data_IF_590064137510
#
_entry.id   IF_590064137510
#
_cell.length_a   1.000
_cell.length_b   1.000
_cell.length_c   1.000
_cell.angle_alpha   90.00
_cell.angle_beta   90.00
_cell.angle_gamma   90.00
#
_symmetry.space_group_name_H-M   'P 1'
#
loop_
_entity.id
_entity.type
_entity.pdbx_description
1 polymer ?
#
# COMPACT_ATOMS: atom_id res chain seq x y z
N UNK A 1 -43.94 26.91 -3.85
CA UNK A 1 -42.96 27.64 -3.54
C UNK A 1 -41.63 27.30 -3.79
N UNK A 2 -40.25 27.91 -4.35
CA UNK A 2 -38.86 27.23 -4.35
C UNK A 2 -37.95 27.48 -3.63
N UNK A 3 -37.89 26.33 -2.73
CA UNK A 3 -36.92 26.17 -1.78
C UNK A 3 -35.97 26.48 -2.34
N UNK A 4 -35.54 27.49 -1.91
CA UNK A 4 -33.80 28.18 -2.56
C UNK A 4 -32.73 27.11 -1.63
N UNK A 5 -32.27 26.28 -2.36
CA UNK A 5 -31.02 25.74 -2.06
C UNK A 5 -30.11 26.74 -2.13
N UNK A 6 -29.42 27.10 -1.01
CA UNK A 6 -28.08 28.27 -1.32
C UNK A 6 -26.69 27.20 -2.05
N UNK A 7 -26.65 28.21 -3.31
CA UNK A 7 -25.37 27.33 -3.95
C UNK A 7 -23.55 27.43 -2.75
N UNK A 8 -23.90 28.40 -2.26
CA UNK A 8 -22.75 28.64 -1.67
C UNK A 8 -23.32 27.44 -0.32
N UNK A 9 -24.05 27.31 0.47
CA UNK A 9 -23.95 26.41 1.58
C UNK A 9 -23.96 24.82 0.64
N UNK A 10 -23.81 24.36 -0.17
CA UNK A 10 -23.88 23.32 -1.28
C UNK A 10 -22.17 23.24 -1.48
N UNK A 11 -21.74 24.42 -2.07
CA UNK A 11 -19.88 24.47 -1.93
C UNK A 11 -19.46 24.30 -0.40
N UNK A 12 -19.95 24.68 0.58
CA UNK A 12 -19.31 24.93 1.43
C UNK A 12 -19.24 23.36 2.39
N UNK A 13 -20.29 22.68 2.20
CA UNK A 13 -20.97 21.21 2.47
C UNK A 13 -19.89 20.22 1.83
N UNK A 14 -19.42 20.59 0.57
CA UNK A 14 -18.68 20.04 -0.55
C UNK A 14 -17.14 20.02 0.28
N UNK A 15 -16.86 21.22 0.33
CA UNK A 15 -15.76 21.61 1.32
C UNK A 15 -15.29 20.87 2.32
N UNK A 16 -15.99 20.94 3.42
CA UNK A 16 -16.28 20.00 4.69
C UNK A 16 -15.97 18.43 3.93
N UNK A 17 -17.00 18.11 3.21
CA UNK A 17 -16.45 16.32 2.63
C UNK A 17 -15.24 16.33 2.69
N UNK A 18 -14.89 16.96 1.59
CA UNK A 18 -13.42 17.08 1.01
C UNK A 18 -12.51 16.74 2.45
N UNK A 19 -12.51 17.76 3.50
CA UNK A 19 -11.48 17.98 4.33
C UNK A 19 -11.65 16.10 5.54
N UNK A 20 -13.24 15.97 5.69
CA UNK A 20 -13.18 14.76 6.11
C UNK A 20 -12.57 13.67 5.43
N UNK A 21 -12.66 13.35 3.98
CA UNK A 21 -12.04 12.47 3.30
C UNK A 21 -11.04 12.57 3.61
N UNK A 22 -10.07 13.36 3.16
CA UNK A 22 -8.40 13.82 3.45
C UNK A 22 -8.27 13.26 4.97
N UNK A 23 -8.99 13.80 5.93
CA UNK A 23 -8.34 13.17 7.58
C UNK A 23 -8.42 11.81 7.55
N UNK A 24 -9.51 10.69 6.80
CA UNK A 24 -10.03 9.60 6.49
C UNK A 24 -9.00 9.19 6.08
N UNK A 25 -8.82 9.49 4.97
CA UNK A 25 -7.12 8.27 4.18
C UNK A 25 -5.81 8.55 4.93
N UNK A 26 -5.26 9.79 5.59
CA UNK A 26 -4.49 10.17 6.64
C UNK A 26 -4.32 8.99 7.50
N UNK A 27 -5.62 8.90 8.59
CA UNK A 27 -5.82 7.62 9.20
C UNK A 27 -5.68 6.12 8.75
N UNK A 28 -6.13 5.60 7.50
CA UNK A 28 -6.24 4.91 6.59
C UNK A 28 -4.54 4.23 5.49
N UNK A 29 -3.57 5.21 5.97
CA UNK A 29 -2.49 5.68 5.53
C UNK A 29 -1.62 5.15 6.91
N UNK A 30 -1.91 5.70 7.90
CA UNK A 30 -1.07 5.70 9.36
C UNK A 30 -1.55 3.76 10.16
N UNK A 31 -2.80 3.50 9.49
CA UNK A 31 -2.88 2.02 9.64
C UNK A 31 -2.36 1.73 8.90
N UNK A 32 -2.68 1.47 7.55
CA UNK A 32 -2.24 0.62 6.66
C UNK A 32 0.08 0.98 6.69
N UNK A 33 0.64 1.68 7.23
CA UNK A 33 1.84 2.12 7.51
C UNK A 33 2.16 1.14 9.13
N UNK A 34 1.12 1.11 9.88
CA UNK A 34 1.41 0.26 11.38
C UNK A 34 1.69 -1.40 11.40
N UNK A 35 0.73 -1.21 9.98
CA UNK A 35 0.40 -3.21 9.69
C UNK A 35 1.29 -3.59 8.48
N UNK A 36 1.77 -3.01 7.98
CA UNK A 36 3.03 -2.79 7.33
C UNK A 36 4.42 -2.79 8.41
N UNK A 37 4.40 -1.99 9.16
CA UNK A 37 5.87 -2.48 10.08
C UNK A 37 5.19 -3.24 11.09
N UNK A 38 4.85 -3.62 11.62
CA UNK A 38 3.95 -5.13 12.48
C UNK A 38 4.79 -6.41 11.31
N UNK A 39 4.75 -6.15 10.17
CA UNK A 39 5.15 -7.43 9.25
C UNK A 39 6.73 -7.42 8.94
N UNK A 40 7.04 -5.87 9.24
CA UNK A 40 8.86 -6.04 9.11
C UNK A 40 9.47 -6.45 10.40
N UNK A 41 8.82 -5.82 11.44
CA UNK A 41 9.32 -6.39 12.68
C UNK A 41 9.24 -7.83 13.22
N UNK A 42 8.59 -8.87 12.43
CA UNK A 42 8.28 -10.19 12.70
C UNK A 42 7.45 -10.65 13.49
N UNK A 43 6.21 -9.66 14.37
CA UNK A 43 5.38 -9.81 14.81
C UNK A 43 4.24 -9.72 14.15
N UNK A 44 4.09 -10.47 13.39
CA UNK A 44 2.88 -10.40 12.32
C UNK A 44 2.09 -11.87 11.64
N UNK A 45 2.87 -12.93 11.48
CA UNK A 45 2.44 -14.06 11.22
C UNK A 45 1.52 -14.69 11.81
N UNK A 46 1.04 -14.38 12.78
CA UNK A 46 0.01 -14.84 13.74
C UNK A 46 -1.86 -13.47 13.55
N UNK A 47 -1.58 -12.83 12.97
CA UNK A 47 -2.45 -12.07 12.39
C UNK A 47 -3.07 -12.43 10.97
N UNK A 48 -1.74 -13.30 10.10
CA UNK A 48 -2.63 -14.07 8.65
C UNK A 48 -3.76 -14.90 8.98
N UNK A 49 -4.53 -14.68 8.56
CA UNK A 49 -5.13 -16.71 8.53
C UNK A 49 -4.15 -17.84 8.21
N UNK A 50 -4.24 -18.54 8.41
CA UNK A 50 -3.57 -20.01 8.31
C UNK A 50 -3.73 -20.32 6.48
N UNK A 51 -4.93 -20.05 6.07
CA UNK A 51 -5.26 -20.24 4.50
C UNK A 51 -4.64 -19.13 3.52
N UNK A 52 -4.42 -17.71 4.67
CA UNK A 52 -3.72 -17.23 3.41
C UNK A 52 -2.60 -17.17 3.49
N UNK A 53 -1.31 -17.41 4.81
CA UNK A 53 -0.27 -18.07 5.03
C UNK A 53 0.16 -18.96 3.44
N UNK A 54 -0.50 -19.94 3.65
CA UNK A 54 -0.54 -21.17 2.81
C UNK A 54 -0.81 -20.53 1.01
N UNK A 55 -1.45 -19.74 1.38
CA UNK A 55 -1.52 -19.45 -0.56
C UNK A 55 -0.61 -18.91 -0.53
N UNK A 56 0.13 -17.50 0.41
CA UNK A 56 1.13 -16.53 0.19
C UNK A 56 2.43 -17.75 -0.47
N UNK A 57 2.97 -18.54 0.84
CA UNK A 57 3.91 -19.94 0.67
C UNK A 57 3.88 -21.06 -1.01
N UNK A 58 2.82 -21.49 -1.17
CA UNK A 58 2.74 -21.72 -2.83
C UNK A 58 2.73 -21.09 -3.66
N UNK A 59 2.77 -19.39 -3.31
CA UNK A 59 2.62 -18.73 -4.62
C UNK A 59 4.18 -18.29 -4.97
N UNK A 60 4.71 -18.12 -3.44
CA UNK A 60 6.33 -17.82 -3.89
C UNK A 60 7.33 -18.95 -4.17
N UNK A 61 6.87 -20.29 -3.71
CA UNK A 61 7.65 -21.25 -3.70
C UNK A 61 7.29 -22.22 -5.35
N UNK A 62 6.47 -21.65 -6.27
CA UNK A 62 6.02 -21.50 -7.69
C UNK A 62 7.12 -20.61 -8.45
N UNK A 63 7.29 -19.41 -7.69
CA UNK A 63 7.96 -18.46 -8.50
C UNK A 63 10.09 -18.87 -8.56
N UNK A 64 10.13 -19.45 -7.71
CA UNK A 64 11.42 -19.87 -7.39
C UNK A 64 12.02 -18.73 -6.44
N UNK A 65 13.06 -18.92 -5.81
CA UNK A 65 13.83 -18.16 -4.52
C UNK A 65 14.04 -16.61 -4.63
N UNK A 66 14.72 -16.59 -6.08
CA UNK A 66 14.99 -15.01 -6.15
C UNK A 66 13.59 -15.01 -6.98
N UNK A 67 13.07 -14.88 -7.75
CA UNK A 67 11.86 -14.55 -8.46
C UNK A 67 10.84 -14.01 -7.13
N UNK A 68 10.70 -14.79 -6.38
CA UNK A 68 9.86 -14.62 -4.89
C UNK A 68 11.09 -13.14 -4.22
N UNK A 69 12.18 -13.03 -4.06
CA UNK A 69 12.88 -12.11 -3.48
C UNK A 69 12.55 -10.75 -4.01
N UNK A 70 12.78 -10.92 -5.63
CA UNK A 70 12.40 -10.07 -6.78
C UNK A 70 11.06 -8.97 -6.43
N UNK A 71 10.21 -10.03 -6.40
CA UNK A 71 8.87 -9.92 -6.31
C UNK A 71 8.47 -9.49 -4.91
N UNK A 72 8.51 -9.52 -3.76
CA UNK A 72 8.66 -8.91 -2.43
C UNK A 72 9.87 -7.65 -1.95
N UNK A 73 10.36 -6.95 -3.34
CA UNK A 73 11.26 -6.25 -3.27
C UNK A 73 12.47 -6.09 -2.67
N UNK A 74 12.93 -7.33 -2.34
CA UNK A 74 14.10 -7.83 -1.47
C UNK A 74 15.64 -7.73 -2.25
N UNK A 75 14.86 -7.46 -3.62
CA UNK A 75 16.62 -7.46 -4.39
C UNK A 75 15.71 -6.62 -5.38
N UNK A 76 16.44 -5.81 -5.78
CA UNK A 76 16.33 -4.62 -6.75
C UNK A 76 17.09 -5.62 -8.22
N UNK A 77 16.65 -4.97 -9.15
CA UNK A 77 17.51 -5.56 -10.59
C UNK A 77 18.78 -4.65 -10.46
N UNK A 78 20.01 -5.07 -10.10
CA UNK A 78 21.64 -4.36 -9.84
C UNK A 78 21.62 -3.84 -11.40
N UNK A 79 21.89 -2.28 -10.97
CA UNK A 79 22.64 -1.61 -11.79
C UNK A 79 24.04 -1.82 -12.14
N UNK A 80 23.46 -2.57 -12.88
CA UNK A 80 24.95 -4.01 -13.42
C UNK A 80 25.61 -3.38 -14.67
N UNK A 81 24.82 -2.23 -15.16
CA UNK A 81 25.58 -1.41 -16.71
C UNK A 81 26.25 -0.51 -16.61
N UNK A 82 27.14 -0.43 -16.29
CA UNK A 82 27.78 0.75 -16.25
C UNK A 82 29.34 0.44 -16.50
N UNK A 83 29.41 0.00 -17.22
CA UNK A 83 31.19 -1.01 -17.70
C UNK A 83 31.24 -1.36 -18.74
N UNK A 84 30.72 -0.68 -19.79
CA UNK A 84 31.80 -0.71 -21.79
C UNK A 84 31.38 0.38 -22.56
N UNK A 85 31.92 1.51 -22.12
CA UNK A 85 32.90 1.90 -23.48
C UNK A 85 33.79 2.45 -23.69
N UNK A 86 35.35 1.46 -23.59
CA UNK A 86 36.76 2.69 -23.90
C UNK A 86 36.51 2.95 -25.19
N UNK A 87 36.80 4.48 -24.96
CA UNK A 87 37.77 5.19 -26.05
C UNK A 87 38.07 6.94 -25.97
#
# INVERSE_FOLDING_TARGET
MPSKRNPIEALRKLEADRLAMDERKRELEEQAALELGRIVLGTGLEAFSRKGLARVAVTLGKLGEEAALQRLGLVSPSAGQSKSSAA
#
